data_IF_029718408498
#
_entry.id   IF_029718408498
#
_cell.length_a   1.000
_cell.length_b   1.000
_cell.length_c   1.000
_cell.angle_alpha   90.00
_cell.angle_beta   90.00
_cell.angle_gamma   90.00
#
_symmetry.space_group_name_H-M   'P 1'
#
loop_
_entity.id
_entity.type
_entity.pdbx_description
1 polymer ?
#
# COMPACT_ATOMS: atom_id res chain seq x y z
N UNK A 1 -41.63 -1.71 -21.39
CA UNK A 1 -41.80 -1.49 -19.81
C UNK A 1 -42.16 -2.73 -19.10
N UNK A 2 -43.01 -3.72 -19.64
CA UNK A 2 -43.33 -4.94 -18.56
C UNK A 2 -42.24 -5.77 -18.44
N UNK A 3 -41.22 -5.85 -19.73
CA UNK A 3 -39.77 -6.72 -20.36
C UNK A 3 -38.79 -6.17 -19.08
N UNK A 4 -38.77 -5.04 -19.45
CA UNK A 4 -37.70 -4.00 -18.93
C UNK A 4 -37.56 -4.16 -17.46
N UNK A 5 -38.49 -4.26 -17.45
CA UNK A 5 -38.70 -4.00 -15.61
C UNK A 5 -38.67 -5.89 -14.98
N UNK A 6 -38.52 -6.52 -15.67
CA UNK A 6 -37.97 -8.10 -15.51
C UNK A 6 -36.80 -8.70 -15.57
N UNK A 7 -36.35 -7.92 -16.57
CA UNK A 7 -34.75 -7.94 -17.12
C UNK A 7 -34.30 -7.14 -15.66
N UNK A 8 -34.71 -5.85 -15.61
CA UNK A 8 -33.74 -4.86 -14.26
C UNK A 8 -33.95 -5.73 -12.77
N UNK A 9 -35.19 -6.03 -12.76
CA UNK A 9 -35.20 -7.45 -11.71
C UNK A 9 -34.17 -8.26 -11.88
N UNK A 10 -34.13 -9.18 -12.94
CA UNK A 10 -32.71 -10.04 -13.35
C UNK A 10 -31.44 -9.39 -13.05
N UNK A 11 -31.01 -8.21 -13.40
CA UNK A 11 -29.38 -7.66 -12.99
C UNK A 11 -29.81 -7.12 -11.61
N UNK A 12 -30.59 -6.64 -10.60
CA UNK A 12 -30.19 -6.33 -9.33
C UNK A 12 -30.31 -7.72 -8.31
N UNK A 13 -30.84 -8.89 -8.89
CA UNK A 13 -30.77 -10.36 -8.35
C UNK A 13 -29.35 -10.71 -8.73
N UNK A 14 -28.67 -10.48 -9.71
CA UNK A 14 -27.33 -11.25 -10.27
C UNK A 14 -26.57 -10.16 -9.91
N UNK A 15 -26.96 -8.95 -9.46
CA UNK A 15 -26.09 -7.65 -8.65
C UNK A 15 -25.77 -8.36 -7.08
N UNK A 16 -26.52 -8.70 -6.45
CA UNK A 16 -26.92 -9.22 -5.16
C UNK A 16 -26.13 -10.47 -4.54
N UNK A 17 -26.10 -11.59 -5.43
CA UNK A 17 -25.21 -12.67 -5.70
C UNK A 17 -24.15 -12.32 -5.91
N UNK A 18 -23.30 -11.75 -6.50
CA UNK A 18 -22.18 -11.63 -6.61
C UNK A 18 -21.89 -10.75 -4.91
N UNK A 19 -22.18 -9.50 -4.54
CA UNK A 19 -21.89 -9.35 -3.28
C UNK A 19 -22.48 -10.49 -2.25
N UNK A 20 -23.20 -11.50 -2.18
CA UNK A 20 -23.54 -12.10 -1.64
C UNK A 20 -22.23 -13.10 -1.30
N UNK A 21 -21.42 -12.97 -2.55
CA UNK A 21 -19.84 -14.04 -2.10
C UNK A 21 -19.98 -15.10 -3.73
N UNK A 22 -21.14 -15.69 -4.12
CA UNK A 22 -21.32 -16.54 -5.20
C UNK A 22 -21.07 -16.10 -6.72
N UNK A 23 -19.65 -14.93 -6.90
CA UNK A 23 -19.38 -14.80 -7.82
C UNK A 23 -18.22 -15.53 -9.00
N UNK A 24 -18.95 -15.81 -10.30
CA UNK A 24 -18.29 -16.88 -10.92
C UNK A 24 -17.67 -15.47 -12.34
N UNK A 25 -16.63 -16.14 -13.21
CA UNK A 25 -16.47 -15.22 -14.25
C UNK A 25 -17.65 -15.50 -15.61
N UNK A 26 -18.36 -16.30 -15.03
CA UNK A 26 -19.50 -16.32 -16.24
C UNK A 26 -20.40 -15.39 -15.42
N UNK A 27 -20.89 -15.30 -14.25
CA UNK A 27 -22.10 -14.56 -13.81
C UNK A 27 -21.30 -12.98 -14.11
N UNK A 28 -20.32 -12.66 -13.35
CA UNK A 28 -19.20 -11.40 -13.75
C UNK A 28 -19.59 -10.71 -15.45
N UNK A 29 -19.68 -12.24 -16.28
CA UNK A 29 -19.42 -11.19 -17.43
C UNK A 29 -20.85 -10.99 -18.22
N UNK A 30 -21.54 -11.85 -17.51
CA UNK A 30 -23.14 -11.86 -17.94
C UNK A 30 -23.99 -10.70 -16.93
N UNK A 31 -23.31 -10.05 -16.26
CA UNK A 31 -23.55 -8.68 -15.95
C UNK A 31 -22.70 -7.65 -16.24
N UNK A 32 -21.62 -7.95 -16.77
CA UNK A 32 -20.97 -6.67 -17.66
C UNK A 32 -22.02 -6.78 -19.21
N UNK A 33 -22.26 -7.75 -19.95
CA UNK A 33 -22.83 -8.17 -21.12
C UNK A 33 -24.36 -7.20 -21.01
N UNK A 34 -25.37 -7.55 -19.94
CA UNK A 34 -26.68 -6.97 -19.84
C UNK A 34 -26.57 -5.17 -19.52
N UNK A 35 -25.31 -4.92 -18.95
CA UNK A 35 -24.99 -3.46 -18.98
C UNK A 35 -24.43 -2.84 -20.03
N UNK A 36 -24.11 -3.35 -21.38
CA UNK A 36 -23.55 -3.10 -22.45
C UNK A 36 -24.88 -3.19 -23.51
N UNK A 37 -25.61 -3.68 -23.42
CA UNK A 37 -27.09 -4.29 -24.02
C UNK A 37 -28.03 -3.18 -23.62
N UNK A 38 -27.81 -2.72 -22.81
CA UNK A 38 -28.98 -1.71 -22.24
C UNK A 38 -28.34 -0.38 -22.92
N UNK A 39 -28.82 0.62 -23.42
CA UNK A 39 -28.51 2.15 -23.70
C UNK A 39 -28.64 2.82 -22.53
N UNK A 40 -27.93 3.98 -22.27
CA UNK A 40 -28.10 4.62 -21.19
C UNK A 40 -29.54 5.20 -20.36
N UNK A 41 -30.13 5.25 -21.79
CA UNK A 41 -31.34 5.78 -21.83
C UNK A 41 -32.95 5.01 -21.00
N UNK A 42 -32.39 3.63 -20.04
CA UNK A 42 -33.18 3.05 -19.62
C UNK A 42 -32.67 2.33 -18.31
N UNK A 43 -31.48 2.46 -17.72
CA UNK A 43 -30.62 2.13 -16.76
C UNK A 43 -30.59 3.62 -15.51
N UNK A 44 -30.79 3.12 -14.52
CA UNK A 44 -30.84 3.67 -13.37
C UNK A 44 -29.12 3.87 -13.04
N UNK A 45 -28.50 5.14 -13.57
CA UNK A 45 -26.76 5.42 -13.03
C UNK A 45 -26.79 4.52 -11.81
N UNK A 46 -27.33 4.29 -10.67
CA UNK A 46 -27.30 3.87 -9.28
C UNK A 46 -26.87 2.15 -9.58
N UNK A 47 -27.66 1.80 -10.26
CA UNK A 47 -27.57 0.48 -10.95
C UNK A 47 -26.88 -0.16 -11.79
N UNK A 48 -26.06 1.15 -12.93
CA UNK A 48 -25.13 0.72 -12.84
C UNK A 48 -23.84 0.87 -12.69
N UNK A 49 -23.88 1.92 -11.55
CA UNK A 49 -22.69 2.43 -10.56
C UNK A 49 -22.19 1.04 -9.80
N UNK A 50 -23.77 0.44 -9.02
CA UNK A 50 -23.45 -0.86 -8.25
C UNK A 50 -22.74 -2.03 -9.00
N UNK A 51 -23.73 -2.34 -10.28
CA UNK A 51 -23.15 -3.58 -10.81
C UNK A 51 -21.61 -3.57 -11.12
N UNK A 52 -20.98 -2.07 -11.42
CA UNK A 52 -19.75 -2.18 -11.97
C UNK A 52 -18.56 -2.54 -10.58
N UNK A 53 -19.73 -1.87 -9.79
CA UNK A 53 -18.41 -1.75 -8.30
C UNK A 53 -18.51 -3.65 -7.51
N UNK A 54 -19.47 -3.91 -7.62
CA UNK A 54 -19.90 -5.26 -7.47
C UNK A 54 -18.93 -6.54 -7.87
N UNK A 55 -18.83 -6.11 -9.61
CA UNK A 55 -18.10 -6.75 -10.53
C UNK A 55 -16.15 -6.58 -10.25
N UNK A 56 -16.10 -5.44 -9.85
CA UNK A 56 -14.77 -4.78 -9.51
C UNK A 56 -14.27 -5.47 -7.92
N UNK A 57 -15.12 -5.57 -7.03
CA UNK A 57 -15.13 -6.33 -5.85
C UNK A 57 -14.99 -7.77 -5.72
N UNK A 58 -15.80 -8.18 -6.69
CA UNK A 58 -15.36 -9.67 -6.89
C UNK A 58 -14.37 -10.01 -7.10
N UNK A 59 -13.02 -9.85 -7.53
CA UNK A 59 -12.00 -9.83 -8.24
C UNK A 59 -12.09 -10.31 -9.33
N UNK A 60 -12.67 -9.14 -10.15
CA UNK A 60 -12.94 -9.04 -11.61
C UNK A 60 -12.70 -7.72 -12.28
N UNK A 61 -12.12 -6.86 -11.99
CA UNK A 61 -11.29 -5.86 -12.30
C UNK A 61 -11.42 -5.24 -13.59
N UNK A 62 -10.92 -6.28 -14.41
CA UNK A 62 -10.62 -6.36 -16.05
C UNK A 62 -12.04 -5.87 -16.89
N UNK A 63 -12.42 -7.03 -16.16
CA UNK A 63 -14.34 -6.76 -16.77
C UNK A 63 -14.83 -5.85 -16.33
N UNK A 64 -14.84 -5.52 -15.33
CA UNK A 64 -15.75 -4.23 -14.73
C UNK A 64 -15.07 -2.96 -15.47
N UNK A 65 -13.40 -2.96 -15.72
CA UNK A 65 -12.75 -1.82 -16.64
C UNK A 65 -13.55 -1.56 -18.16
N UNK A 66 -13.18 -2.91 -18.48
CA UNK A 66 -14.23 -2.93 -20.12
C UNK A 66 -15.56 -2.24 -20.54
N UNK A 67 -16.30 -2.82 -19.10
CA UNK A 67 -17.79 -2.28 -19.42
C UNK A 67 -17.58 -1.00 -18.71
N UNK A 68 -16.96 -0.12 -17.75
CA UNK A 68 -17.15 1.01 -17.20
C UNK A 68 -16.33 2.25 -18.78
N UNK A 69 -15.30 1.64 -19.63
CA UNK A 69 -14.60 2.24 -20.21
C UNK A 69 -16.11 2.29 -21.87
N UNK A 70 -16.69 1.14 -21.67
CA UNK A 70 -18.02 1.67 -23.47
C UNK A 70 -18.82 2.59 -22.65
N UNK A 71 -19.25 2.54 -21.40
CA UNK A 71 -20.07 3.40 -20.79
C UNK A 71 -19.82 4.86 -20.95
N UNK A 72 -18.15 5.01 -20.15
CA UNK A 72 -17.53 6.41 -20.14
C UNK A 72 -17.48 6.94 -21.49
N UNK A 73 -17.33 6.34 -22.56
CA UNK A 73 -17.60 6.90 -24.28
C UNK A 73 -19.26 7.37 -24.02
N UNK A 74 -19.73 6.80 -24.23
CA UNK A 74 -21.65 6.80 -24.41
C UNK A 74 -21.74 8.10 -23.35
N UNK A 75 -21.32 8.38 -22.37
CA UNK A 75 -21.32 9.50 -21.32
C UNK A 75 -20.58 10.75 -22.09
N UNK A 76 -19.54 10.76 -22.09
CA UNK A 76 -18.83 11.53 -23.36
C UNK A 76 -19.45 11.98 -24.21
N UNK A 77 -19.63 11.30 -25.37
CA UNK A 77 -21.25 11.91 -26.33
C UNK A 77 -22.20 12.32 -26.22
N UNK A 78 -22.75 11.92 -24.98
CA UNK A 78 -23.65 12.46 -24.99
C UNK A 78 -23.89 13.86 -23.90
N UNK A 79 -22.32 14.26 -23.23
CA UNK A 79 -21.72 15.17 -22.41
C UNK A 79 -23.33 15.16 -21.02
N UNK A 80 -23.42 14.04 -20.65
CA UNK A 80 -23.56 13.74 -19.62
C UNK A 80 -22.59 13.70 -18.02
N UNK A 81 -22.82 15.01 -17.65
CA UNK A 81 -21.56 15.34 -16.81
C UNK A 81 -21.57 14.35 -15.68
N UNK A 82 -22.46 14.40 -14.88
CA UNK A 82 -23.27 13.72 -14.22
C UNK A 82 -22.41 11.95 -14.02
N UNK A 83 -23.15 11.97 -15.30
CA UNK A 83 -22.25 10.05 -15.61
C UNK A 83 -20.77 10.17 -15.69
N UNK A 84 -20.25 11.20 -16.62
CA UNK A 84 -19.01 11.37 -16.95
C UNK A 84 -18.19 11.12 -15.04
N UNK A 85 -18.46 12.27 -14.20
CA UNK A 85 -18.03 12.00 -12.97
C UNK A 85 -18.27 10.75 -12.05
N UNK A 86 -19.53 10.25 -12.43
CA UNK A 86 -19.48 8.98 -11.85
C UNK A 86 -19.20 7.53 -12.03
N UNK A 87 -19.21 7.88 -12.92
CA UNK A 87 -18.75 6.63 -13.78
C UNK A 87 -16.89 6.72 -13.75
N UNK A 88 -16.31 7.93 -13.82
CA UNK A 88 -15.09 8.36 -13.70
C UNK A 88 -14.29 8.16 -12.50
N UNK A 89 -15.32 8.37 -11.07
CA UNK A 89 -14.92 7.77 -10.07
C UNK A 89 -14.69 6.44 -9.82
N UNK A 90 -16.11 5.69 -10.56
CA UNK A 90 -15.94 3.99 -10.77
C UNK A 90 -14.74 3.62 -11.23
N UNK A 91 -14.15 4.39 -12.57
CA UNK A 91 -12.84 3.44 -13.20
C UNK A 91 -11.48 4.05 -12.06
N UNK A 92 -11.70 5.07 -11.50
CA UNK A 92 -10.54 5.57 -11.00
C UNK A 92 -10.19 4.37 -9.55
N UNK A 93 -11.62 3.46 -8.91
CA UNK A 93 -11.49 2.47 -7.94
C UNK A 93 -11.04 1.52 -8.56
N UNK A 94 -11.91 0.95 -9.73
CA UNK A 94 -11.27 -0.29 -10.34
C UNK A 94 -9.71 -0.28 -10.78
N UNK A 95 -8.87 0.81 -11.61
CA UNK A 95 -7.66 1.21 -11.61
C UNK A 95 -7.29 1.06 -10.12
N UNK A 96 -7.60 1.54 -9.30
CA UNK A 96 -7.21 0.98 -7.54
C UNK A 96 -7.37 0.14 -7.24
N UNK A 97 -8.15 -0.91 -7.52
CA UNK A 97 -8.32 -2.69 -7.34
C UNK A 97 -7.14 -3.37 -8.42
N UNK A 98 -6.47 -3.25 -9.44
CA UNK A 98 -5.62 -3.24 -10.27
C UNK A 98 -4.31 -2.72 -9.38
N UNK A 99 -4.30 -1.95 -9.29
CA UNK A 99 -3.55 -2.06 -8.00
C UNK A 99 -1.92 -0.58 -9.08
N UNK A 100 -3.32 0.26 -10.36
CA UNK A 100 -2.59 1.17 -11.01
C UNK A 100 -2.95 2.59 -9.96
N UNK A 101 -2.56 3.01 -9.02
CA UNK A 101 -1.99 3.86 -8.29
C UNK A 101 -2.43 5.58 -8.97
N UNK A 102 -1.63 5.27 -9.95
CA UNK A 102 -1.43 6.44 -10.75
C UNK A 102 -2.71 6.63 -10.89
N UNK A 103 -3.14 5.65 -12.41
CA UNK A 103 -4.73 6.14 -12.79
C UNK A 103 -5.56 5.90 -11.89
N UNK A 104 -6.03 5.41 -10.86
CA UNK A 104 -6.44 5.95 -9.71
C UNK A 104 -6.64 7.36 -9.00
N UNK A 105 -5.63 7.66 -8.52
CA UNK A 105 -5.17 9.18 -8.48
C UNK A 105 -5.96 10.40 -9.54
N UNK A 106 -5.56 10.08 -10.65
CA UNK A 106 -5.73 11.03 -11.29
C UNK A 106 -6.72 11.03 -11.66
N UNK A 107 -7.53 9.76 -12.01
CA UNK A 107 -8.68 9.52 -12.69
C UNK A 107 -10.09 10.30 -11.43
N UNK A 108 -10.08 9.81 -9.98
CA UNK A 108 -10.27 10.52 -8.45
C UNK A 108 -10.66 11.52 -8.44
N UNK A 109 -9.32 12.09 -8.82
CA UNK A 109 -9.26 13.80 -8.52
C UNK A 109 -9.90 14.45 -9.83
N UNK A 110 -9.97 13.92 -11.29
CA UNK A 110 -10.76 13.93 -12.34
C UNK A 110 -12.11 14.21 -12.13
N UNK A 111 -12.50 13.30 -11.43
CA UNK A 111 -13.85 13.20 -11.01
C UNK A 111 -14.76 14.24 -10.16
N UNK A 112 -13.78 14.56 -9.14
CA UNK A 112 -14.09 15.43 -8.13
C UNK A 112 -14.04 16.62 -8.87
N UNK A 113 -13.29 17.19 -9.75
CA UNK A 113 -13.33 18.25 -10.87
C UNK A 113 -14.48 18.66 -11.58
N UNK A 114 -15.07 17.57 -11.79
CA UNK A 114 -15.88 17.44 -12.90
C UNK A 114 -17.29 18.35 -12.08
N UNK A 115 -17.49 17.79 -10.93
CA UNK A 115 -19.22 17.62 -10.31
C UNK A 115 -18.74 18.63 -9.00
N UNK A 116 -19.27 19.50 -8.72
CA UNK A 116 -18.92 20.50 -7.43
C UNK A 116 -19.78 19.61 -6.33
N UNK A 117 -18.82 19.66 -5.08
CA UNK A 117 -18.76 18.82 -4.10
C UNK A 117 -20.35 18.43 -3.51
N UNK A 118 -20.85 19.51 -3.05
CA UNK A 118 -22.58 19.26 -2.85
C UNK A 118 -23.60 18.86 -4.22
N UNK A 119 -22.84 18.30 -5.51
CA UNK A 119 -24.17 17.54 -6.00
C UNK A 119 -23.78 16.41 -6.08
N UNK A 120 -22.66 15.43 -4.95
CA UNK A 120 -21.98 13.80 -4.91
C UNK A 120 -23.05 13.35 -3.97
N UNK A 121 -23.78 14.29 -3.08
CA UNK A 121 -24.10 13.58 -2.07
C UNK A 121 -23.38 12.48 -1.00
N UNK A 122 -23.89 11.78 -0.79
CA UNK A 122 -23.10 10.64 0.32
C UNK A 122 -22.12 9.62 -1.36
N UNK A 123 -22.06 9.74 -2.10
CA UNK A 123 -21.41 9.26 -3.12
C UNK A 123 -19.92 9.75 -3.70
N UNK A 124 -19.91 10.77 -2.79
CA UNK A 124 -18.59 11.64 -2.37
C UNK A 124 -17.36 11.07 -1.74
N UNK A 125 -17.98 10.05 -1.23
CA UNK A 125 -17.06 9.61 0.15
C UNK A 125 -16.34 8.26 -1.84
N UNK A 126 -16.85 7.63 -2.54
CA UNK A 126 -16.11 7.03 -3.37
C UNK A 126 -14.57 8.05 -3.90
N UNK A 127 -15.13 8.78 -4.42
CA UNK A 127 -13.92 9.32 -5.22
C UNK A 127 -12.87 9.88 -4.32
N UNK A 128 -13.36 10.26 -3.15
CA UNK A 128 -12.53 10.74 -1.81
C UNK A 128 -11.64 9.63 -1.57
N UNK A 129 -12.37 8.90 -1.23
CA UNK A 129 -11.33 7.19 -0.61
C UNK A 129 -10.65 6.63 -1.53
N UNK A 130 -10.76 6.94 -2.75
CA UNK A 130 -9.88 6.17 -3.89
C UNK A 130 -8.72 7.08 -4.06
N UNK A 131 -9.00 8.51 -4.16
CA UNK A 131 -7.54 9.53 -4.02
C UNK A 131 -7.11 9.66 -3.04
N UNK A 132 -7.12 9.26 -1.88
CA UNK A 132 -6.40 9.22 -0.62
C UNK A 132 -6.05 7.66 -0.39
N UNK A 133 -6.34 6.61 -0.94
CA UNK A 133 -5.65 5.75 -0.90
C UNK A 133 -4.88 5.46 -2.24
N UNK A 134 -4.69 6.48 -2.92
CA UNK A 134 -3.83 6.09 -4.13
C UNK A 134 -2.76 6.88 -3.42
N UNK A 135 -3.15 8.48 -3.59
CA UNK A 135 -2.18 9.07 -3.01
C UNK A 135 -0.79 8.75 -1.79
N UNK A 136 -1.95 8.06 -0.87
CA UNK A 136 -1.01 7.51 0.58
C UNK A 136 -0.11 6.77 -0.42
N UNK A 137 -0.49 5.67 -1.33
CA UNK A 137 0.27 4.40 -1.60
C UNK A 137 1.18 5.09 -2.43
N UNK A 138 1.21 5.74 -3.61
CA UNK A 138 2.27 6.62 -4.15
C UNK A 138 3.24 7.35 -2.94
N UNK A 139 2.63 7.86 -1.74
CA UNK A 139 3.42 8.27 -0.79
C UNK A 139 3.26 10.22 -0.98
N UNK A 140 2.38 10.51 -1.64
CA UNK A 140 1.80 12.30 -1.90
C UNK A 140 1.44 12.31 -0.81
N UNK A 141 1.56 11.76 0.46
CA UNK A 141 1.26 12.24 1.83
C UNK A 141 0.13 13.92 2.19
N UNK A 142 0.65 15.18 1.54
CA UNK A 142 0.81 16.76 2.13
C UNK A 142 -0.89 16.54 0.75
N UNK A 143 -0.91 15.77 -0.06
CA UNK A 143 -2.23 16.19 -0.77
C UNK A 143 -3.33 15.27 -0.55
N UNK A 144 -2.84 13.89 -0.12
CA UNK A 144 -3.89 13.19 0.43
C UNK A 144 -4.16 13.40 2.08
N UNK A 145 -4.03 14.81 2.62
CA UNK A 145 -4.32 15.22 4.18
C UNK A 145 -5.15 16.03 3.14
N UNK A 146 -4.76 16.94 2.15
CA UNK A 146 -5.44 18.17 1.61
C UNK A 146 -7.07 17.30 1.62
N UNK A 147 -7.36 16.78 0.66
CA UNK A 147 -8.31 15.77 0.94
C UNK A 147 -9.44 15.36 2.06
N UNK A 148 -8.42 15.42 2.99
CA UNK A 148 -9.58 14.76 4.07
C UNK A 148 -10.30 16.12 5.37
N UNK A 149 -9.73 17.21 5.02
CA UNK A 149 -9.90 18.61 5.11
C UNK A 149 -11.32 18.88 4.09
N UNK A 150 -11.70 17.92 3.22
CA UNK A 150 -13.22 18.31 2.43
C UNK A 150 -14.23 17.75 3.37
N UNK A 151 -15.17 18.81 3.73
CA UNK A 151 -16.44 18.35 3.82
C UNK A 151 -17.46 17.78 3.40
N UNK A 152 -17.77 16.18 3.85
CA UNK A 152 -18.24 14.98 3.89
C UNK A 152 -19.73 14.92 4.64
N UNK A 153 -20.59 14.66 4.11
CA UNK A 153 -22.09 14.62 4.39
C UNK A 153 -22.13 13.57 5.68
N UNK A 154 -22.96 14.07 7.15
CA UNK A 154 -23.04 12.98 8.37
C UNK A 154 -23.17 11.97 7.80
N UNK A 155 -24.65 12.04 6.50
CA UNK A 155 -25.03 10.61 6.25
C UNK A 155 -24.57 9.25 5.57
N UNK A 156 -23.17 9.82 4.81
CA UNK A 156 -22.43 9.19 4.46
C UNK A 156 -21.02 8.50 5.03
N UNK A 157 -21.30 8.13 6.28
CA UNK A 157 -20.48 7.62 7.36
C UNK A 157 -22.01 6.13 7.38
N UNK A 158 -23.31 6.20 7.34
CA UNK A 158 -24.03 5.52 7.37
C UNK A 158 -24.54 4.50 6.25
N UNK A 159 -23.35 4.63 4.82
CA UNK A 159 -23.22 3.35 4.22
C UNK A 159 -22.10 3.17 3.42
N UNK A 160 -21.74 2.17 2.52
CA UNK A 160 -20.45 1.68 2.43
C UNK A 160 -19.55 3.08 1.86
N UNK A 161 -19.69 4.03 1.33
CA UNK A 161 -19.13 5.10 1.19
C UNK A 161 -18.23 5.30 2.21
N UNK A 162 -18.72 5.73 3.35
CA UNK A 162 -18.14 6.31 4.52
C UNK A 162 -17.47 5.43 5.09
N UNK A 163 -17.74 3.64 4.92
CA UNK A 163 -16.84 2.80 5.43
C UNK A 163 -15.43 2.33 4.79
N UNK A 164 -15.55 2.79 3.16
CA UNK A 164 -14.41 3.04 2.38
C UNK A 164 -13.35 4.32 2.79
N UNK A 165 -14.09 4.96 3.21
CA UNK A 165 -13.35 6.84 3.29
C UNK A 165 -12.69 6.79 4.83
N UNK A 166 -13.14 6.13 5.99
CA UNK A 166 -12.72 5.51 7.12
C UNK A 166 -11.50 4.99 7.05
N UNK A 167 -11.50 3.51 5.92
CA UNK A 167 -10.44 2.99 5.69
C UNK A 167 -9.41 3.43 4.77
N UNK A 168 -9.34 4.51 3.93
CA UNK A 168 -8.79 4.99 3.14
C UNK A 168 -7.89 6.28 4.28
N UNK A 169 -8.52 6.86 5.14
CA UNK A 169 -8.25 7.58 6.17
C UNK A 169 -7.22 6.70 7.44
N UNK A 170 -7.88 5.84 7.59
CA UNK A 170 -7.02 5.05 8.39
C UNK A 170 -5.88 4.58 8.16
N UNK A 171 -5.49 4.13 6.48
CA UNK A 171 -4.46 4.01 6.19
C UNK A 171 -3.62 5.03 5.85
N UNK A 172 -3.89 6.56 5.35
CA UNK A 172 -3.32 7.46 5.85
C UNK A 172 -2.39 8.07 7.06
N UNK A 173 -3.26 7.55 7.86
CA UNK A 173 -2.59 7.96 9.62
C UNK A 173 -1.50 6.97 9.61
N UNK A 174 -1.61 5.61 9.43
CA UNK A 174 -0.82 4.73 9.17
C UNK A 174 0.87 4.83 8.40
N UNK A 175 0.52 5.61 7.49
CA UNK A 175 1.91 5.72 6.20
C UNK A 175 2.14 7.19 7.43
N UNK A 176 1.67 8.09 7.94
CA UNK A 176 1.99 8.96 8.58
C UNK A 176 2.71 9.08 9.82
N UNK A 177 2.62 8.15 10.48
CA UNK A 177 3.02 7.86 11.90
C UNK A 177 1.84 7.78 12.88
N UNK A 178 0.99 8.40 12.54
CA UNK A 178 -0.82 8.16 13.17
C UNK A 178 -1.30 6.65 14.09
N UNK A 179 -0.69 6.15 14.37
CA UNK A 179 -1.58 4.69 14.66
C UNK A 179 -2.73 4.82 15.28
N UNK A 180 -2.85 5.41 16.47
CA UNK A 180 -4.42 5.02 17.24
C UNK A 180 -4.95 5.96 16.60
N UNK A 181 -5.05 6.68 15.55
CA UNK A 181 -5.62 7.63 14.93
C UNK A 181 -6.38 6.50 13.74
N UNK A 182 -5.79 6.07 13.32
CA UNK A 182 -6.03 4.51 12.19
C UNK A 182 -6.56 3.45 13.14
N UNK A 183 -6.10 3.19 14.40
CA UNK A 183 -7.13 2.15 15.10
C UNK A 183 -8.57 2.54 15.16
N UNK A 184 -8.68 3.88 15.56
CA UNK A 184 -10.26 4.09 15.99
C UNK A 184 -10.63 3.98 14.63
N UNK A 185 -10.28 4.53 13.41
CA UNK A 185 -11.02 4.48 11.92
C UNK A 185 -11.22 2.67 11.78
N UNK A 186 -10.65 1.85 12.09
CA UNK A 186 -10.85 0.70 12.09
C UNK A 186 -11.74 -0.31 12.51
N UNK A 187 -11.70 0.34 14.38
CA UNK A 187 -12.41 0.02 14.74
C UNK A 187 -13.89 0.74 14.60
N UNK A 188 -14.27 1.66 14.56
CA UNK A 188 -15.49 2.13 13.55
C UNK A 188 -15.78 1.53 12.74
N UNK A 189 -14.78 1.31 11.37
CA UNK A 189 -15.49 0.19 10.39
C UNK A 189 -16.34 -1.33 11.26
N UNK A 190 -15.37 -1.96 11.37
CA UNK A 190 -15.77 -2.75 12.42
C UNK A 190 -16.99 -3.25 13.01
N UNK A 191 -17.35 -2.12 13.92
CA UNK A 191 -18.45 -1.83 14.48
C UNK A 191 -19.66 -1.67 13.72
N UNK A 192 -19.79 -0.04 12.84
CA UNK A 192 -20.70 0.03 12.13
C UNK A 192 -20.43 -1.44 10.69
N UNK A 193 -19.57 -2.01 10.54
CA UNK A 193 -20.02 -3.42 9.65
C UNK A 193 -20.66 -4.39 10.42
N UNK A 194 -20.36 -4.76 11.60
CA UNK A 194 -21.34 -5.81 12.22
C UNK A 194 -22.17 -5.19 12.58
N UNK A 195 -23.28 -4.18 13.30
CA UNK A 195 -24.19 -3.23 13.13
C UNK A 195 -24.99 -3.19 11.74
N UNK A 196 -24.32 -3.36 10.49
CA UNK A 196 -24.93 -3.37 9.04
C UNK A 196 -24.76 -4.48 8.35
N UNK A 197 -25.32 -4.55 7.18
CA UNK A 197 -25.39 -5.74 6.58
C UNK A 197 -24.31 -6.81 6.76
N UNK A 198 -24.58 -8.38 6.96
CA UNK A 198 -23.44 -9.48 6.59
C UNK A 198 -22.60 -9.45 5.42
N UNK A 199 -23.66 -9.10 4.35
CA UNK A 199 -23.00 -9.68 3.57
C UNK A 199 -21.95 -8.89 2.91
N UNK A 200 -21.61 -7.56 3.43
CA UNK A 200 -21.13 -6.01 3.09
C UNK A 200 -19.63 -6.68 4.27
N UNK A 201 -19.53 -7.76 5.68
CA UNK A 201 -18.41 -7.72 6.26
C UNK A 201 -17.18 -8.86 5.15
N UNK A 202 -18.05 -9.85 4.26
CA UNK A 202 -17.32 -10.41 3.20
C UNK A 202 -16.44 -9.86 2.42
N UNK A 203 -17.01 -8.97 1.97
CA UNK A 203 -16.21 -8.01 0.37
C UNK A 203 -14.85 -6.74 1.12
N UNK A 204 -15.00 -6.68 2.44
CA UNK A 204 -14.56 -5.22 2.83
C UNK A 204 -13.81 -6.21 4.29
N UNK A 205 -12.42 -5.92 4.07
CA UNK A 205 -11.35 -6.80 5.10
C UNK A 205 -10.68 -5.88 5.93
N UNK A 206 -11.84 -5.40 6.59
CA UNK A 206 -11.49 -4.50 8.08
C UNK A 206 -10.94 -5.38 9.30
N UNK A 207 -10.75 -6.59 8.93
CA UNK A 207 -9.95 -6.91 10.28
C UNK A 207 -8.83 -7.45 9.89
N UNK A 208 -8.27 -7.03 8.60
CA UNK A 208 -6.93 -7.20 8.11
C UNK A 208 -6.06 -5.64 8.10
N UNK A 209 -7.37 -4.79 8.27
CA UNK A 209 -7.05 -3.27 8.64
C UNK A 209 -6.44 -3.19 10.51
N UNK A 210 -6.86 -3.72 11.13
CA UNK A 210 -7.25 -3.79 12.54
C UNK A 210 -5.92 -4.67 12.83
N UNK A 211 -5.80 -5.81 12.32
CA UNK A 211 -4.34 -6.72 12.39
C UNK A 211 -2.90 -6.03 11.59
N UNK A 212 -3.65 -5.57 10.51
CA UNK A 212 -2.21 -4.35 10.22
C UNK A 212 -1.50 -3.07 11.18
N UNK A 213 -2.19 -2.56 11.65
CA UNK A 213 -2.41 -1.64 12.73
C UNK A 213 -1.53 -2.03 14.20
N UNK A 214 -2.59 -3.27 14.80
CA UNK A 214 -2.02 -3.74 16.37
C UNK A 214 -0.59 -4.03 15.47
N UNK A 215 -0.25 -5.09 14.18
CA UNK A 215 1.58 -5.08 14.18
C UNK A 215 2.40 -3.73 14.31
N UNK A 216 1.94 -2.96 13.79
CA UNK A 216 2.30 -1.06 14.14
C UNK A 216 2.71 -1.48 15.38
N UNK A 217 2.02 -1.11 16.26
CA UNK A 217 1.55 -0.80 17.83
C UNK A 217 2.25 -2.11 18.52
N UNK A 218 3.27 -3.19 17.22
CA UNK A 218 3.65 -4.17 18.48
C UNK A 218 2.66 -4.97 19.17
N UNK A 219 1.53 -5.16 18.49
CA UNK A 219 0.94 -6.00 19.63
C UNK A 219 0.26 -7.44 18.68
N UNK A 220 1.96 -7.99 18.13
CA UNK A 220 1.74 -9.15 17.30
C UNK A 220 0.64 -10.36 17.62
N UNK A 221 0.25 -10.46 18.55
CA UNK A 221 -0.66 -11.72 19.29
C UNK A 221 -1.93 -11.52 18.64
N UNK A 222 -2.23 -9.89 18.92
CA UNK A 222 -3.70 -9.37 18.70
C UNK A 222 -3.75 -9.14 16.72
N UNK A 223 -2.55 -8.89 16.53
CA UNK A 223 -2.36 -8.94 14.49
C UNK A 223 -2.87 -10.05 14.00
N UNK A 224 -2.11 -11.55 14.97
CA UNK A 224 -2.35 -12.68 14.10
C UNK A 224 -3.90 -13.04 14.71
N UNK A 225 -4.52 -12.77 15.55
CA UNK A 225 -5.59 -13.37 16.18
C UNK A 225 -7.05 -12.32 14.98
N UNK A 226 -6.71 -11.24 14.52
CA UNK A 226 -7.37 -10.91 13.13
C UNK A 226 -7.56 -11.06 12.02
N UNK A 227 -5.79 -11.36 11.49
CA UNK A 227 -5.73 -12.17 10.57
C UNK A 227 -6.27 -13.11 9.96
N UNK A 228 -6.16 -14.19 11.70
CA UNK A 228 -7.00 -15.49 11.61
C UNK A 228 -8.72 -15.06 11.08
N UNK A 229 -9.10 -14.12 11.92
CA UNK A 229 -10.16 -14.10 12.24
C UNK A 229 -10.68 -13.74 10.54
N UNK A 230 -9.87 -12.83 9.97
CA UNK A 230 -10.17 -12.53 8.67
C UNK A 230 -10.49 -14.04 7.95
N UNK A 231 -9.58 -14.92 8.13
CA UNK A 231 -9.46 -15.96 7.10
C UNK A 231 -10.49 -17.20 7.75
N UNK A 232 -11.16 -17.15 8.93
CA UNK A 232 -12.01 -18.20 9.11
C UNK A 232 -13.51 -17.54 8.51
N UNK A 233 -13.40 -16.39 7.91
CA UNK A 233 -15.05 -16.18 7.46
C UNK A 233 -15.38 -16.74 6.53
N UNK A 234 -16.98 -17.91 6.55
CA UNK A 234 -17.93 -18.83 6.00
C UNK A 234 -17.84 -18.13 4.68
N UNK A 235 -17.87 -18.96 3.94
CA UNK A 235 -18.22 -18.45 2.09
C UNK A 235 -17.14 -18.08 1.25
N UNK A 236 -15.76 -17.85 1.78
CA UNK A 236 -14.65 -17.51 1.33
C UNK A 236 -14.50 -15.84 1.11
N UNK A 237 -13.90 -15.84 0.86
CA UNK A 237 -13.09 -13.94 0.88
C UNK A 237 -12.91 -14.10 -0.73
N UNK A 238 -12.53 -12.40 -1.20
CA UNK A 238 -11.56 -12.19 -2.59
C UNK A 238 -10.51 -12.75 -2.08
N UNK A 239 -9.90 -12.62 -3.26
CA UNK A 239 -8.23 -12.80 -3.29
C UNK A 239 -7.87 -12.21 -3.06
N UNK A 240 -8.32 -11.15 -3.38
CA UNK A 240 -6.99 -9.61 -2.55
C UNK A 240 -7.40 -9.99 -0.92
N UNK A 241 -8.50 -9.37 -0.50
CA UNK A 241 -8.59 -10.28 1.21
C UNK A 241 -7.84 -10.98 1.63
N UNK A 242 -7.91 -12.16 1.42
CA UNK A 242 -6.92 -13.40 1.53
C UNK A 242 -5.55 -13.29 1.56
N UNK A 243 -4.87 -12.83 0.27
CA UNK A 243 -3.51 -12.28 0.16
C UNK A 243 -3.44 -11.37 0.98
N UNK A 244 -4.09 -10.50 1.91
CA UNK A 244 -3.59 -9.44 2.43
C UNK A 244 -3.42 -10.00 3.99
N UNK A 245 -4.87 -11.24 4.61
CA UNK A 245 -4.40 -11.59 5.74
C UNK A 245 -2.70 -12.60 5.54
N UNK A 246 -3.02 -13.23 4.57
CA UNK A 246 -1.96 -13.93 4.39
C UNK A 246 -0.21 -13.15 4.14
N UNK A 247 0.08 -12.11 4.08
CA UNK A 247 0.67 -11.25 4.46
C UNK A 247 0.89 -11.04 5.91
N UNK A 248 0.05 -10.58 6.28
CA UNK A 248 -0.44 -10.01 7.82
C UNK A 248 -0.01 -11.48 8.96
N UNK A 249 -0.48 -12.82 8.34
CA UNK A 249 0.29 -13.67 9.21
C UNK A 249 1.81 -14.39 8.93
N UNK A 250 2.05 -13.95 7.71
CA UNK A 250 3.70 -14.05 7.95
C UNK A 250 3.95 -13.13 8.74
N UNK A 251 4.07 -11.84 8.33
CA UNK A 251 4.48 -11.12 9.00
C UNK A 251 4.73 -11.32 10.89
N UNK A 252 3.58 -12.13 11.21
CA UNK A 252 3.39 -12.88 12.65
C UNK A 252 3.99 -13.86 12.69
N UNK A 253 4.33 -14.76 12.08
CA UNK A 253 5.13 -15.80 11.97
C UNK A 253 6.70 -16.16 12.02
N UNK A 254 6.72 -16.83 12.23
CA UNK A 254 8.23 -17.68 12.53
C UNK A 254 9.04 -17.69 10.89
N UNK A 255 10.64 -17.56 11.06
CA UNK A 255 10.93 -17.23 9.20
C UNK A 255 10.61 -18.21 8.20
N UNK A 256 10.90 -19.43 8.81
CA UNK A 256 10.61 -20.71 7.97
C UNK A 256 9.26 -20.87 7.65
N UNK A 257 8.33 -20.57 7.96
CA UNK A 257 6.27 -20.13 7.52
C UNK A 257 6.02 -18.65 6.93
N UNK A 258 7.17 -17.80 6.41
CA UNK A 258 6.45 -16.58 6.42
C UNK A 258 6.99 -16.45 4.61
N UNK A 259 7.88 -17.36 4.40
CA UNK A 259 7.93 -18.12 2.33
C UNK A 259 6.90 -18.53 1.84
N UNK A 260 6.08 -19.67 2.85
CA UNK A 260 5.28 -20.35 2.26
C UNK A 260 3.33 -19.12 1.93
N UNK A 261 3.42 -18.89 2.83
CA UNK A 261 2.23 -17.94 3.21
C UNK A 261 2.57 -16.38 2.12
N UNK A 262 3.73 -15.93 1.85
CA UNK A 262 3.94 -15.11 1.35
C UNK A 262 3.78 -15.38 -0.63
N UNK A 263 4.31 -16.61 -0.93
CA UNK A 263 3.83 -17.28 -1.84
C UNK A 263 2.29 -17.74 -2.21
N UNK A 264 1.62 -18.36 -1.46
CA UNK A 264 0.56 -18.09 -1.75
C UNK A 264 -0.61 -16.78 -1.52
N UNK A 265 0.21 -15.81 -1.01
CA UNK A 265 -0.55 -14.46 -1.16
C UNK A 265 -0.39 -13.93 -2.15
N UNK A 266 1.18 -13.84 -3.22
CA UNK A 266 1.65 -13.96 -4.44
C UNK A 266 0.93 -14.13 -5.40
N UNK A 267 0.66 -15.83 -5.26
CA UNK A 267 -0.69 -16.52 -6.53
C UNK A 267 -1.85 -15.38 -6.91
N UNK A 268 -2.27 -15.32 -5.31
CA UNK A 268 -3.47 -14.81 -5.03
C UNK A 268 -3.63 -13.55 -5.65
N UNK A 269 -2.72 -12.54 -5.90
CA UNK A 269 -2.57 -11.01 -6.21
C UNK A 269 -2.01 -11.20 -7.63
N UNK A 270 -1.23 -12.04 -8.18
CA UNK A 270 -1.23 -12.30 -9.58
C UNK A 270 -2.90 -12.49 -10.30
N UNK A 271 -3.56 -13.40 -9.56
CA UNK A 271 -4.88 -14.19 -9.95
C UNK A 271 -5.96 -12.67 -10.33
N UNK A 272 -6.00 -11.94 -8.79
CA UNK A 272 -6.78 -10.79 -9.20
C UNK A 272 -6.25 -9.42 -9.66
N UNK A 273 -5.23 -9.24 -9.55
CA UNK A 273 -4.33 -8.50 -11.14
C UNK A 273 -3.98 -7.08 -9.94
N UNK A 274 -3.75 -7.24 -8.44
CA UNK A 274 -3.40 -6.30 -8.08
C UNK A 274 -2.45 -5.89 -7.52
N UNK A 275 -1.68 -5.26 -8.68
CA UNK A 275 0.06 -4.93 -9.23
C UNK A 275 0.57 -4.20 -7.50
N UNK A 276 0.08 -3.07 -7.21
CA UNK A 276 0.39 -2.42 -5.87
C UNK A 276 0.71 -3.53 -4.69
N UNK A 277 -0.07 -4.37 -4.53
CA UNK A 277 0.03 -5.53 -3.36
C UNK A 277 0.78 -6.19 -3.87
N UNK A 278 1.18 -6.48 -4.96
CA UNK A 278 1.92 -7.73 -5.55
C UNK A 278 3.59 -7.36 -5.51
N UNK A 279 3.87 -5.68 -5.24
CA UNK A 279 5.30 -4.83 -5.11
C UNK A 279 5.50 -5.43 -4.05
N UNK A 280 4.29 -5.36 -3.10
CA UNK A 280 4.44 -5.56 -1.52
C UNK A 280 4.88 -6.83 -0.87
N UNK A 281 3.73 -7.46 -1.60
CA UNK A 281 4.17 -9.43 -0.75
C UNK A 281 5.74 -9.69 -1.68
N UNK A 282 6.47 -9.08 -3.12
CA UNK A 282 7.44 -9.62 -2.82
C UNK A 282 7.91 -8.88 -2.42
N UNK A 283 8.32 -7.68 -1.52
CA UNK A 283 9.58 -7.22 -0.22
C UNK A 283 9.40 -7.53 0.33
N UNK A 284 8.21 -8.03 0.81
CA UNK A 284 8.23 -9.02 2.00
C UNK A 284 8.43 -10.71 2.03
N UNK A 285 8.37 -10.81 0.89
CA UNK A 285 9.03 -12.27 0.63
C UNK A 285 10.74 -12.48 0.40
N UNK A 286 11.08 -11.04 -0.08
CA UNK A 286 12.60 -10.77 -0.37
C UNK A 286 13.26 -10.46 1.45
N UNK A 287 12.93 -9.70 2.20
CA UNK A 287 12.89 -9.70 3.28
C UNK A 287 13.06 -10.70 4.31
N UNK A 288 11.86 -11.71 4.41
CA UNK A 288 12.44 -12.84 4.52
C UNK A 288 13.12 -14.12 4.18
N UNK A 289 13.68 -13.91 2.80
CA UNK A 289 15.00 -14.75 2.23
C UNK A 289 16.11 -14.41 2.83
N UNK A 290 16.38 -12.66 3.09
CA UNK A 290 17.20 -12.09 3.59
C UNK A 290 17.35 -12.56 5.00
N UNK A 291 16.72 -12.30 5.95
CA UNK A 291 16.48 -13.10 7.29
C UNK A 291 17.01 -14.67 7.31
N UNK A 292 16.59 -15.31 6.63
CA UNK A 292 17.09 -17.01 5.96
C UNK A 292 18.96 -17.00 5.54
N UNK A 293 19.38 -15.75 5.34
CA UNK A 293 20.65 -15.29 4.80
C UNK A 293 20.42 -15.99 3.41
N UNK A 294 19.47 -16.32 2.83
CA UNK A 294 19.20 -16.78 1.18
C UNK A 294 19.51 -15.63 0.05
N UNK A 295 20.58 -14.70 0.74
CA UNK A 295 20.71 -13.93 -0.41
C UNK A 295 20.36 -13.38 -1.74
N UNK A 296 20.49 -14.66 -2.61
CA UNK A 296 20.66 -14.54 -3.88
C UNK A 296 19.28 -14.56 -3.96
N UNK A 297 18.14 -15.25 -3.49
CA UNK A 297 16.79 -15.11 -3.44
C UNK A 297 16.02 -14.39 -3.00
N UNK A 298 16.34 -13.66 -2.04
CA UNK A 298 16.31 -12.27 -2.08
C UNK A 298 16.40 -11.18 -2.76
N UNK A 299 17.38 -11.18 -3.44
CA UNK A 299 18.03 -10.25 -4.56
C UNK A 299 17.15 -10.25 -5.60
N UNK A 300 16.54 -11.72 -6.49
CA UNK A 300 16.09 -11.97 -7.16
C UNK A 300 14.49 -11.55 -7.17
N UNK A 301 13.77 -12.05 -5.90
CA UNK A 301 12.80 -11.43 -5.66
C UNK A 301 12.70 -9.65 -5.13
N UNK A 302 13.76 -9.36 -4.93
CA UNK A 302 13.53 -7.85 -4.79
C UNK A 302 13.39 -7.03 -6.48
N UNK A 303 14.20 -7.64 -7.37
CA UNK A 303 13.90 -7.20 -8.47
C UNK A 303 12.53 -7.32 -9.24
N UNK A 304 11.91 -8.58 -8.53
CA UNK A 304 10.32 -8.54 -8.92
C UNK A 304 9.74 -7.51 -8.31
N UNK A 305 9.96 -7.36 -7.17
CA UNK A 305 9.33 -5.85 -6.08
C UNK A 305 9.31 -4.88 -6.61
N UNK A 306 10.38 -4.44 -7.30
CA UNK A 306 11.09 -3.01 -8.26
C UNK A 306 10.31 -3.01 -9.44
N UNK A 307 10.58 -4.13 -10.17
CA UNK A 307 9.46 -3.90 -11.40
C UNK A 307 8.00 -3.82 -11.02
N UNK A 308 7.11 -4.30 -10.27
CA UNK A 308 5.66 -4.45 -9.98
C UNK A 308 5.19 -2.65 -9.71
N UNK A 309 6.88 -2.12 -8.67
CA UNK A 309 6.80 -0.90 -8.06
C UNK A 309 6.62 0.21 -9.49
N UNK A 310 8.01 0.45 -10.33
CA UNK A 310 8.06 0.73 -11.50
C UNK A 310 7.01 0.83 -12.40
N UNK A 311 6.47 -0.06 -12.54
CA UNK A 311 5.06 -0.09 -13.93
C UNK A 311 3.50 0.15 -13.04
N UNK A 312 3.93 0.99 -11.76
CA UNK A 312 2.97 1.48 -11.38
C UNK A 312 3.55 3.09 -10.39
N UNK A 313 4.62 3.39 -10.79
CA UNK A 313 5.53 4.09 -10.73
C UNK A 313 5.23 5.02 -9.51
N UNK A 314 4.77 3.54 -8.40
CA UNK A 314 5.30 4.10 -6.80
C UNK A 314 7.17 4.21 -6.34
N UNK A 315 7.33 4.73 -5.67
CA UNK A 315 8.36 4.18 -4.46
C UNK A 315 8.77 3.18 -4.52
N UNK A 316 10.06 2.39 -4.80
CA UNK A 316 10.41 0.72 -4.58
C UNK A 316 9.88 0.27 -3.30
N UNK A 317 9.45 -0.84 -2.78
CA UNK A 317 9.16 -0.91 -1.15
C UNK A 317 10.35 -1.78 -0.70
N UNK A 318 11.56 -1.77 -1.62
CA UNK A 318 12.78 -2.33 -1.24
C UNK A 318 13.72 -1.44 -1.23
N UNK A 319 14.59 -1.90 -0.39
CA UNK A 319 15.83 -1.34 -0.20
C UNK A 319 17.11 -0.92 -1.31
N UNK A 320 17.52 -0.30 -1.82
CA UNK A 320 18.31 -0.10 -3.05
C UNK A 320 19.69 -0.65 -2.96
N UNK A 321 19.95 -0.99 -1.69
CA UNK A 321 21.21 -1.92 -1.66
C UNK A 321 20.87 -3.44 -2.31
N UNK A 322 19.70 -3.94 -1.79
CA UNK A 322 19.06 -5.33 -2.20
C UNK A 322 18.97 -5.50 -3.98
N UNK A 323 19.13 -4.22 -4.86
CA UNK A 323 18.94 -3.99 -6.12
C UNK A 323 20.29 -4.14 -6.35
N UNK A 324 21.07 -3.70 -6.06
CA UNK A 324 22.56 -3.68 -6.20
C UNK A 324 23.30 -5.50 -6.31
N UNK A 325 23.70 -5.74 -7.28
CA UNK A 325 24.65 -6.40 -7.72
C UNK A 325 26.00 -6.49 -6.91
N UNK A 326 25.98 -7.35 -6.01
CA UNK A 326 27.48 -7.80 -4.96
C UNK A 326 28.54 -7.51 -5.51
N UNK A 327 28.37 -8.41 -7.12
CA UNK A 327 29.96 -8.06 -7.92
C UNK A 327 29.10 -8.30 -9.44
N UNK A 328 29.67 -7.17 -10.37
CA UNK A 328 30.06 -6.99 -11.43
C UNK A 328 31.91 -7.25 -10.88
N UNK A 329 32.64 -7.43 -10.65
CA UNK A 329 33.77 -7.29 -10.95
C UNK A 329 34.22 -6.34 -12.17
N UNK A 330 33.74 -4.94 -11.99
CA UNK A 330 34.59 -3.82 -13.10
C UNK A 330 36.06 -4.29 -13.05
N UNK A 331 36.26 -4.30 -14.12
CA UNK A 331 37.94 -4.85 -14.33
C UNK A 331 38.99 -3.45 -13.76
N UNK A 332 39.11 -3.92 -12.58
CA UNK A 332 39.88 -2.87 -11.49
C UNK A 332 41.52 -3.54 -12.60
N UNK A 333 41.68 -3.23 -13.49
CA UNK A 333 43.05 -2.45 -13.34
C UNK A 333 43.51 -1.87 -12.14
N UNK A 334 44.57 -2.64 -11.74
CA UNK A 334 45.68 -1.97 -11.00
C UNK A 334 45.43 -1.01 -9.79
N UNK A 335 45.24 -0.61 -8.80
CA UNK A 335 46.23 0.01 -7.95
C UNK A 335 45.57 0.18 -6.31
N UNK A 336 46.12 -0.55 -5.48
CA UNK A 336 45.83 -0.66 -3.88
C UNK A 336 46.38 0.67 -3.38
N UNK A 337 45.37 1.02 -3.01
CA UNK A 337 44.82 2.26 -2.17
C UNK A 337 44.46 1.95 -0.94
N UNK A 338 44.49 2.97 0.44
CA UNK A 338 43.73 2.43 1.39
C UNK A 338 42.22 2.77 1.84
N UNK A 339 41.50 2.21 1.75
CA UNK A 339 40.00 2.15 1.80
C UNK A 339 39.20 3.87 2.99
N UNK A 340 39.41 4.77 2.10
CA UNK A 340 39.06 6.33 2.64
C UNK A 340 37.50 6.33 3.26
N UNK A 341 37.02 6.32 4.04
CA UNK A 341 35.65 6.66 4.70
C UNK A 341 35.29 8.11 4.15
N UNK A 342 33.66 8.00 3.41
CA UNK A 342 33.63 9.22 3.08
C UNK A 342 33.35 10.20 4.93
N UNK A 343 33.28 11.90 4.67
CA UNK A 343 33.14 12.16 5.78
C UNK A 343 31.70 11.76 6.59
N UNK A 344 30.58 12.09 6.12
CA UNK A 344 29.54 11.13 7.01
C UNK A 344 30.03 9.81 7.60
N UNK A 345 30.35 9.10 6.97
CA UNK A 345 30.88 7.90 7.37
C UNK A 345 31.98 7.69 9.02
N UNK A 346 33.11 9.06 8.56
CA UNK A 346 34.16 8.95 9.20
C UNK A 346 33.99 9.62 10.70
N UNK A 347 32.36 10.85 10.65
CA UNK A 347 31.90 10.90 11.85
C UNK A 347 30.72 10.13 12.58
N UNK A 348 30.22 9.52 11.99
CA UNK A 348 29.87 7.93 12.68
C UNK A 348 30.53 7.28 13.39
N UNK A 349 31.67 6.66 12.52
CA UNK A 349 32.92 5.90 12.88
C UNK A 349 33.38 6.34 14.26
N UNK A 350 33.53 8.15 14.32
CA UNK A 350 34.38 9.04 15.26
C UNK A 350 33.54 8.43 16.59
N UNK A 351 32.29 8.81 16.48
CA UNK A 351 31.15 8.51 17.87
C UNK A 351 31.13 7.36 18.21
N UNK A 352 31.14 6.67 17.16
CA UNK A 352 31.11 5.30 17.77
C UNK A 352 32.23 4.93 18.54
N UNK A 353 33.51 5.08 17.86
CA UNK A 353 34.81 4.30 19.00
C UNK A 353 35.06 5.34 19.80
N UNK A 354 34.30 6.47 20.22
CA UNK A 354 34.54 7.24 21.77
C UNK A 354 33.00 6.61 22.71
N UNK A 355 32.46 5.95 22.25
CA UNK A 355 31.79 5.19 22.55
C UNK A 355 30.05 5.32 22.75
N UNK A 356 29.31 6.50 22.01
CA UNK A 356 28.71 6.80 22.55
C UNK A 356 27.32 5.63 21.56
N UNK A 357 26.20 5.49 21.98
CA UNK A 357 25.16 4.39 21.28
C UNK A 357 24.46 5.24 20.11
N UNK A 358 23.83 3.97 19.63
CA UNK A 358 23.65 4.58 18.08
C UNK A 358 22.28 5.87 18.27
N UNK A 359 21.90 6.18 19.18
CA UNK A 359 20.47 6.77 19.41
C UNK A 359 20.82 7.95 19.64
N UNK A 360 22.43 8.13 20.65
CA UNK A 360 23.02 9.21 20.80
C UNK A 360 23.68 9.76 19.30
N UNK A 361 24.26 9.02 18.57
CA UNK A 361 25.20 9.59 17.74
C UNK A 361 24.26 10.22 16.20
N UNK A 362 22.67 9.32 16.72
CA UNK A 362 21.30 10.14 15.88
C UNK A 362 20.94 11.52 16.25
N UNK A 363 21.39 11.20 17.73
CA UNK A 363 20.90 12.78 18.32
C UNK A 363 21.35 14.11 17.45
N UNK A 364 22.54 13.59 17.95
CA UNK A 364 24.09 14.48 17.43
C UNK A 364 24.69 14.86 16.24
N UNK A 365 24.16 14.27 15.21
CA UNK A 365 24.27 14.14 13.53
C UNK A 365 22.77 14.71 13.25
N UNK A 366 21.94 14.88 13.50
CA UNK A 366 20.70 14.99 13.26
C UNK A 366 19.62 14.26 12.34
N UNK A 367 20.38 12.69 12.55
CA UNK A 367 19.93 11.83 10.92
C UNK A 367 19.20 10.72 12.13
N UNK A 368 18.30 9.57 11.40
CA UNK A 368 17.85 8.62 12.13
C UNK A 368 19.01 7.72 12.05
N UNK A 369 18.29 6.57 13.62
CA UNK A 369 19.02 5.62 14.18
C UNK A 369 19.42 4.48 13.05
N UNK A 370 18.74 4.33 11.96
CA UNK A 370 18.69 3.71 11.12
C UNK A 370 19.72 3.95 10.35
N UNK A 371 19.88 5.11 9.83
CA UNK A 371 21.10 6.06 9.01
C UNK A 371 22.46 5.71 9.67
N UNK A 372 22.77 5.93 11.35
CA UNK A 372 23.63 5.43 12.48
C UNK A 372 24.07 3.82 11.57
N UNK A 373 23.53 3.55 12.11
CA UNK A 373 23.33 1.28 11.93
C UNK A 373 23.50 1.25 10.59
N UNK A 374 23.57 1.90 9.39
CA UNK A 374 23.75 1.95 7.70
C UNK A 374 25.08 2.53 7.63
N UNK A 375 25.86 3.58 8.48
CA UNK A 375 26.54 4.11 8.53
C UNK A 375 28.28 3.00 9.28
N UNK A 376 27.72 2.75 10.56
CA UNK A 376 28.40 2.05 10.81
C UNK A 376 28.66 0.38 10.02
N UNK A 377 27.49 0.02 9.54
CA UNK A 377 27.89 -1.43 8.65
C UNK A 377 28.80 -1.21 7.36
N UNK A 378 28.82 -0.15 6.64
CA UNK A 378 29.53 0.16 5.84
C UNK A 378 31.15 0.41 6.34
N UNK A 379 31.22 1.04 7.44
CA UNK A 379 32.35 1.37 8.76
C UNK A 379 33.35 0.02 8.63
N UNK A 380 32.30 -0.82 9.22
CA UNK A 380 33.06 -1.89 9.60
C UNK A 380 33.57 -2.68 8.17
N UNK A 381 32.49 -2.69 7.37
CA UNK A 381 33.42 -3.03 5.95
C UNK A 381 34.31 -2.59 5.33
N UNK A 382 34.42 -1.29 5.28
CA UNK A 382 35.41 -0.48 5.24
C UNK A 382 36.73 -0.52 5.54
N UNK A 383 36.58 -1.10 6.73
CA UNK A 383 37.81 -0.70 8.38
C UNK A 383 38.26 -2.18 8.26
N UNK A 384 37.59 -3.43 7.37
CA UNK A 384 37.41 -4.65 8.11
C UNK A 384 37.60 -4.92 9.66
N UNK A 385 36.39 -4.64 10.29
CA UNK A 385 36.38 -4.91 11.82
C UNK A 385 34.98 -5.72 12.09
N UNK A 386 35.45 -6.50 13.22
CA UNK A 386 34.41 -7.72 13.09
C UNK A 386 33.16 -6.94 14.37
N UNK A 387 33.75 -5.88 15.30
CA UNK A 387 32.77 -5.51 16.44
C UNK A 387 33.29 -4.11 16.69
N UNK A 388 32.33 -3.28 17.77
CA UNK A 388 32.26 -2.03 17.70
C UNK A 388 33.56 -1.83 18.53
N UNK A 389 34.29 -2.63 20.07
CA UNK A 389 35.00 -2.65 20.23
C UNK A 389 36.65 -2.48 19.49
N UNK A 390 36.78 -3.01 18.26
CA UNK A 390 37.62 -2.98 17.74
C UNK A 390 37.74 -1.85 16.49
N UNK A 391 36.68 -0.71 16.41
CA UNK A 391 37.16 0.50 15.65
C UNK A 391 37.94 1.54 16.36
N UNK A 392 38.26 1.81 18.21
CA UNK A 392 39.32 2.90 18.33
C UNK A 392 40.59 2.34 18.00
N UNK A 393 40.60 0.89 17.75
CA UNK A 393 42.19 0.49 17.52
C UNK A 393 42.61 0.79 15.60
N UNK A 394 41.47 0.38 14.91
CA UNK A 394 41.51 0.27 13.57
C UNK A 394 41.38 2.28 13.00
N UNK A 395 40.40 2.93 14.19
CA UNK A 395 40.61 4.21 13.85
C UNK A 395 42.05 4.81 13.71
N UNK A 396 42.72 4.51 14.64
CA UNK A 396 44.15 4.65 14.77
C UNK A 396 45.43 4.19 13.77
N UNK A 397 44.74 2.97 13.05
CA UNK A 397 45.95 2.74 11.79
C UNK A 397 46.17 3.26 11.15
N UNK A 398 44.38 4.01 10.61
CA UNK A 398 44.16 4.50 9.70
C UNK A 398 44.68 5.70 9.65
N UNK A 399 45.27 6.74 9.60
CA UNK A 399 45.84 7.73 9.89
C UNK A 399 44.94 9.05 8.69
N UNK A 400 43.41 8.84 9.48
CA UNK A 400 42.71 10.34 9.17
C UNK A 400 43.53 11.30 9.83
N UNK A 401 43.83 12.65 9.32
CA UNK A 401 44.32 13.63 9.55
C UNK A 401 43.40 14.58 10.31
N UNK A 402 44.00 15.15 11.92
CA UNK A 402 43.43 15.39 12.61
C UNK A 402 42.71 16.02 12.90
N UNK A 403 41.04 15.16 13.18
CA UNK A 403 39.88 15.90 14.40
C UNK A 403 40.01 17.07 15.16
N UNK A 404 41.50 17.41 15.12
CA UNK A 404 41.87 18.13 16.61
C UNK A 404 41.86 19.43 16.69
N UNK A 405 42.02 20.41 14.88
CA UNK A 405 41.89 21.53 15.00
C UNK A 405 40.83 22.36 14.37
N UNK A 406 39.46 21.51 13.84
CA UNK A 406 38.62 22.45 13.46
C UNK A 406 37.38 22.73 14.66
N UNK A 407 37.57 21.82 16.02
CA UNK A 407 36.51 21.61 17.04
C UNK A 407 36.91 22.67 17.91
N UNK A 408 38.17 22.94 18.39
CA UNK A 408 38.82 24.33 19.39
C UNK A 408 38.11 25.69 18.35
N UNK A 409 37.59 25.78 17.59
CA UNK A 409 37.38 27.36 16.99
C UNK A 409 35.82 27.30 17.14
N UNK A 410 35.16 26.52 17.61
CA UNK A 410 33.64 26.87 17.72
C UNK A 410 33.07 26.55 19.42
N UNK A 411 34.17 26.80 20.06
CA UNK A 411 33.82 26.61 21.16
C UNK A 411 34.46 27.14 22.43
N UNK A 412 35.62 28.46 21.74
CA UNK A 412 35.74 29.57 22.84
C UNK A 412 35.18 30.83 22.36
N UNK A 413 33.91 30.92 22.64
CA UNK A 413 33.27 32.38 23.18
C UNK A 413 32.27 32.56 23.81
N UNK A 414 32.02 32.21 24.71
CA UNK A 414 30.83 32.31 26.03
C UNK A 414 31.53 32.57 27.27
N UNK A 415 32.50 33.48 27.44
CA UNK A 415 33.00 33.92 29.32
C UNK A 415 32.14 35.14 29.41
#
# INVERSE_FOLDING_TARGET
RRQVRADAGGLAARVAALIGGEATDESAAAVAQALQGHQLDYLNLELVAMSLLAIAHADRPAVAAEACDVLLECAGERRATTWQAVLGAIRAEIALLQGDVTTASQGALTALGTLRAQSWGVLIGLPLSTAISALTAMGSYAEAEELLRHDVPEPMFRTVFGIQYLRARGHHYLATDRPFAALGDFETCGRLLREGNPSLQKGIPWRSDLALVNLRIGKARTAREWAEEQLRLPGGHSSRARAMALRLLAATSKPHRRASLLRESIDLLKTCGDRYALAQAYADLSAAHYELGEYARARLVARQAAREAEACRIESPVDAHLLEDPARPETAGTEGGPAILSDAECRVAGLAALGYTNREISSRLHVTISTVEQHLTRVYRKLNVASRSELPSKMLEHRIPKLSDRWASTHSSAG
#
